data_IF_124766163376
#
_entry.id   IF_124766163376
#
_cell.length_a   1.000
_cell.length_b   1.000
_cell.length_c   1.000
_cell.angle_alpha   90.00
_cell.angle_beta   90.00
_cell.angle_gamma   90.00
#
_symmetry.space_group_name_H-M   'P 1'
#
loop_
_entity.id
_entity.type
_entity.pdbx_description
1 polymer ?
#
# COMPACT_ATOMS: atom_id res chain seq x y z
N UNK A 1 -18.60 12.12 19.31
CA UNK A 1 -18.88 12.43 18.00
C UNK A 1 -18.65 10.38 17.18
N UNK A 2 -19.58 10.34 17.23
CA UNK A 2 -19.52 8.85 16.45
C UNK A 2 -18.91 9.07 14.79
N UNK A 3 -17.66 8.97 14.57
CA UNK A 3 -17.05 9.16 13.63
C UNK A 3 -17.66 7.78 12.74
N UNK A 4 -18.50 7.66 11.54
CA UNK A 4 -18.94 6.62 11.23
C UNK A 4 -17.93 6.15 10.55
N UNK A 5 -18.13 4.67 10.37
CA UNK A 5 -17.28 3.98 9.85
C UNK A 5 -17.16 4.53 8.26
N UNK A 6 -17.80 4.79 7.35
CA UNK A 6 -17.59 4.78 6.32
C UNK A 6 -17.08 6.17 5.83
N UNK A 7 -16.59 7.27 6.90
CA UNK A 7 -15.95 8.41 6.40
C UNK A 7 -14.70 8.23 7.39
N UNK A 8 -14.45 7.08 7.93
CA UNK A 8 -12.79 6.30 7.88
C UNK A 8 -12.81 5.66 7.05
N UNK A 9 -13.31 4.99 6.59
CA UNK A 9 -12.76 4.35 5.13
C UNK A 9 -12.39 4.82 4.26
N UNK A 10 -13.62 6.32 4.11
CA UNK A 10 -13.15 7.25 3.06
C UNK A 10 -11.75 8.41 3.38
N UNK A 11 -11.29 7.88 4.75
CA UNK A 11 -10.10 8.55 5.00
C UNK A 11 -8.99 8.14 4.43
N UNK A 12 -9.06 6.83 5.12
CA UNK A 12 -7.79 5.49 4.78
C UNK A 12 -7.72 5.91 3.37
N UNK A 13 -8.67 5.53 2.43
CA UNK A 13 -8.79 5.28 1.11
C UNK A 13 -8.36 6.85 0.47
N UNK A 14 -8.77 7.81 1.17
CA UNK A 14 -7.92 9.15 0.29
C UNK A 14 -6.37 8.99 0.83
N UNK A 15 -5.95 8.91 2.10
CA UNK A 15 -4.62 8.88 2.56
C UNK A 15 -4.06 7.91 1.63
N UNK A 16 -4.43 6.71 1.26
CA UNK A 16 -3.29 5.81 0.38
C UNK A 16 -3.56 6.27 -1.20
N UNK A 17 -4.22 7.08 -2.01
CA UNK A 17 -4.57 7.95 -3.07
C UNK A 17 -3.18 8.79 -2.93
N UNK A 18 -2.96 9.38 -2.01
CA UNK A 18 -2.19 11.35 -1.62
C UNK A 18 -0.82 9.57 -1.19
N UNK A 19 -0.64 8.88 -1.02
CA UNK A 19 0.52 8.29 -0.62
C UNK A 19 1.40 7.37 -2.16
N UNK A 20 0.23 6.93 -2.97
CA UNK A 20 0.50 6.46 -3.87
C UNK A 20 0.88 7.73 -5.14
N UNK A 21 0.65 8.65 -4.85
CA UNK A 21 0.73 9.71 -5.86
C UNK A 21 1.87 10.55 -5.49
N UNK A 22 2.45 10.63 -4.39
CA UNK A 22 3.35 10.88 -4.08
C UNK A 22 4.65 10.94 -5.43
N UNK A 23 5.23 9.61 -5.17
CA UNK A 23 6.38 9.03 -5.82
C UNK A 23 5.97 9.35 -7.31
N UNK A 24 4.86 8.73 -7.77
CA UNK A 24 4.72 9.23 -9.65
C UNK A 24 4.96 10.88 -10.09
N UNK A 25 4.75 11.65 -8.74
CA UNK A 25 4.61 13.17 -8.92
C UNK A 25 6.13 13.87 -8.50
N UNK A 26 7.12 12.70 -7.46
CA UNK A 26 8.16 13.71 -7.30
C UNK A 26 9.56 12.93 -8.19
N UNK A 27 9.12 11.65 -8.63
CA UNK A 27 10.34 11.29 -8.88
C UNK A 27 9.86 9.95 -10.78
N UNK A 28 9.50 10.73 -11.40
CA UNK A 28 8.25 9.62 -12.09
C UNK A 28 8.95 8.65 -12.87
N UNK A 29 10.56 9.05 -13.30
CA UNK A 29 11.39 8.26 -13.76
C UNK A 29 11.55 6.64 -12.76
N UNK A 30 12.04 7.00 -11.78
CA UNK A 30 12.22 6.39 -10.48
C UNK A 30 10.84 5.31 -10.53
N UNK A 31 9.89 5.83 -10.03
CA UNK A 31 8.41 5.30 -10.23
C UNK A 31 8.64 3.95 -11.39
N UNK A 32 8.62 4.79 -12.47
CA UNK A 32 8.45 3.81 -13.58
C UNK A 32 9.71 2.55 -13.97
N UNK A 33 10.85 2.55 -13.24
CA UNK A 33 12.12 1.67 -13.56
C UNK A 33 11.66 0.66 -12.33
N UNK A 34 10.78 1.00 -11.23
CA UNK A 34 10.74 0.16 -9.78
C UNK A 34 9.42 -0.98 -10.44
N UNK A 35 8.11 0.13 -11.15
CA UNK A 35 7.30 -0.91 -11.89
C UNK A 35 7.38 -1.29 -12.76
N UNK A 36 8.64 -1.47 -13.61
CA UNK A 36 9.14 -2.53 -14.87
C UNK A 36 9.83 -3.32 -13.96
N UNK A 37 10.82 -3.36 -13.01
CA UNK A 37 11.37 -4.47 -12.20
C UNK A 37 10.36 -5.43 -11.69
N UNK A 38 9.25 -5.04 -11.11
CA UNK A 38 8.12 -5.27 -10.32
C UNK A 38 7.47 -6.24 -11.48
N UNK A 39 7.27 -5.92 -12.13
CA UNK A 39 6.43 -6.83 -13.71
C UNK A 39 7.66 -7.76 -14.89
N UNK A 40 8.81 -7.55 -14.14
CA UNK A 40 9.62 -8.68 -14.66
C UNK A 40 9.69 -9.73 -14.17
N UNK A 41 9.48 -9.69 -12.52
CA UNK A 41 9.47 -10.58 -11.54
C UNK A 41 8.22 -11.62 -11.75
N UNK A 42 9.03 -13.05 -11.65
CA UNK A 42 7.73 -13.73 -11.69
C UNK A 42 6.95 -14.04 -10.72
N UNK A 43 5.91 -14.47 -10.96
CA UNK A 43 4.12 -14.43 -10.53
C UNK A 43 4.31 -14.87 -9.15
N UNK A 44 5.05 -16.41 -9.10
CA UNK A 44 5.26 -16.43 -7.33
C UNK A 44 6.15 -15.10 -6.84
N UNK A 45 6.92 -15.29 -7.32
CA UNK A 45 7.61 -13.73 -6.06
C UNK A 45 6.76 -12.95 -6.17
N UNK A 46 6.09 -11.74 -6.93
CA UNK A 46 5.19 -11.32 -6.72
C UNK A 46 4.03 -11.85 -5.57
N UNK A 47 3.41 -13.04 -5.66
CA UNK A 47 2.86 -13.00 -4.87
C UNK A 47 2.94 -13.38 -3.29
N UNK A 48 4.61 -14.00 -3.03
CA UNK A 48 5.39 -14.45 -2.04
C UNK A 48 5.28 -12.82 -1.21
N UNK A 49 5.86 -11.52 -1.69
CA UNK A 49 6.07 -10.38 -1.59
C UNK A 49 4.55 -9.87 -1.12
N UNK A 50 3.30 -9.98 -1.57
CA UNK A 50 2.07 -9.48 -1.47
C UNK A 50 1.93 -10.35 -0.24
N UNK A 51 2.01 -11.86 0.07
CA UNK A 51 1.61 -12.36 1.14
C UNK A 51 2.61 -11.59 2.29
N UNK A 52 3.66 -11.20 2.50
CA UNK A 52 4.50 -10.96 2.97
C UNK A 52 4.32 -9.34 3.77
N UNK A 53 3.96 -8.88 2.89
CA UNK A 53 3.16 -7.15 2.95
C UNK A 53 1.93 -7.72 4.04
N UNK A 54 0.92 -8.21 3.48
CA UNK A 54 -0.24 -8.61 4.04
C UNK A 54 0.00 -8.94 5.30
N UNK A 55 1.09 -10.07 5.52
CA UNK A 55 1.31 -10.78 6.93
C UNK A 55 1.96 -9.53 8.27
N UNK A 56 2.84 -8.90 7.54
CA UNK A 56 3.58 -7.50 7.84
C UNK A 56 2.19 -6.99 8.93
N UNK A 57 1.10 -6.11 7.59
CA UNK A 57 -0.19 -5.67 8.05
C UNK A 57 -0.74 -5.60 8.73
N UNK A 58 -1.18 -7.57 9.01
CA UNK A 58 -1.94 -7.76 10.09
C UNK A 58 -1.04 -8.06 11.19
N UNK A 59 -0.30 -8.68 11.49
CA UNK A 59 0.82 -8.14 12.57
C UNK A 59 0.68 -6.54 13.19
N UNK A 60 1.07 -5.48 12.65
CA UNK A 60 0.71 -3.70 12.76
C UNK A 60 -0.94 -4.12 13.49
N UNK A 61 -1.30 -4.45 12.55
CA UNK A 61 -2.96 -3.97 12.81
C UNK A 61 -3.35 -4.22 14.37
N UNK A 62 -3.00 -6.07 14.59
CA UNK A 62 -3.31 -6.43 15.82
C UNK A 62 -2.36 -6.26 17.13
N UNK A 63 -0.90 -5.79 16.94
CA UNK A 63 -0.35 -4.93 17.55
C UNK A 63 -0.92 -3.25 18.29
N UNK A 64 -1.35 -2.66 16.98
CA UNK A 64 -2.50 -1.30 17.59
C UNK A 64 -3.30 -1.22 17.55
N UNK A 65 -4.05 -2.23 17.78
CA UNK A 65 -5.72 -2.55 17.94
C UNK A 65 -5.89 -3.70 19.15
N UNK A 66 -4.31 -3.52 20.16
CA UNK A 66 -4.34 -4.14 21.26
C UNK A 66 -5.19 -3.11 22.86
#
# INVERSE_FOLDING_TARGET
MEESLPTVLLAACALVLVFEGILPFVAPRAWRRAFQALTDLPDEKLRVIGLVSMAIGLILLRLLHR
#
